data_IF_914165827402
#
_entry.id   IF_914165827402
#
_cell.length_a   1.000
_cell.length_b   1.000
_cell.length_c   1.000
_cell.angle_alpha   90.00
_cell.angle_beta   90.00
_cell.angle_gamma   90.00
#
_symmetry.space_group_name_H-M   'P 1'
#
loop_
_entity.id
_entity.type
_entity.pdbx_description
1 polymer ?
#
# COMPACT_ATOMS: atom_id res chain seq x y z
N UNK A 1 41.65 10.30 -9.26
CA UNK A 1 41.14 8.86 -9.54
C UNK A 1 40.58 7.75 -8.81
N UNK A 2 39.27 7.78 -8.93
CA UNK A 2 38.50 7.71 -7.50
C UNK A 2 37.76 6.54 -8.11
N UNK A 3 37.38 5.00 -8.14
CA UNK A 3 36.89 4.57 -8.92
C UNK A 3 35.20 4.34 -8.28
N UNK A 4 34.67 4.52 -8.94
CA UNK A 4 32.98 4.15 -8.02
C UNK A 4 32.91 2.51 -8.60
N UNK A 5 33.34 1.52 -7.52
CA UNK A 5 32.65 0.42 -7.61
C UNK A 5 31.02 0.53 -7.45
N UNK A 6 30.37 0.48 -9.16
CA UNK A 6 29.13 -0.57 -8.62
C UNK A 6 28.77 -1.38 -8.07
N UNK A 7 27.99 -1.58 -7.68
CA UNK A 7 27.37 -2.90 -6.99
C UNK A 7 27.16 -3.88 -8.08
N UNK A 8 27.76 -4.92 -8.11
CA UNK A 8 27.46 -5.94 -9.12
C UNK A 8 26.35 -6.83 -8.69
N UNK A 9 25.22 -6.70 -9.58
CA UNK A 9 23.57 -6.98 -9.23
C UNK A 9 24.01 -8.82 -9.80
N UNK A 10 24.44 -9.60 -9.33
CA UNK A 10 24.60 -10.86 -9.77
C UNK A 10 23.14 -11.22 -9.47
N UNK A 11 22.49 -10.98 -10.65
CA UNK A 11 21.46 -12.06 -10.87
C UNK A 11 20.99 -13.79 -10.75
N UNK A 12 20.34 -13.64 -9.04
CA UNK A 12 20.30 -15.11 -8.61
C UNK A 12 19.31 -15.55 -9.60
N UNK A 13 20.06 -16.56 -10.54
CA UNK A 13 19.23 -17.47 -11.35
C UNK A 13 18.06 -18.43 -10.50
N UNK A 14 16.79 -18.03 -10.39
CA UNK A 14 16.32 -18.54 -9.55
C UNK A 14 15.50 -20.04 -10.11
N UNK A 15 16.41 -21.10 -9.59
CA UNK A 15 15.35 -23.07 -9.88
C UNK A 15 14.76 -22.99 -9.90
N UNK A 16 13.83 -23.86 -10.68
CA UNK A 16 12.80 -24.39 -10.58
C UNK A 16 12.11 -24.79 -9.09
N UNK A 17 11.53 -25.17 -8.94
CA UNK A 17 10.72 -25.65 -7.57
C UNK A 17 10.52 -26.89 -8.10
N UNK A 18 11.21 -28.36 -6.80
CA UNK A 18 10.84 -29.77 -7.99
C UNK A 18 9.38 -30.20 -7.20
N UNK A 19 8.71 -30.77 -7.62
CA UNK A 19 7.15 -31.53 -7.74
C UNK A 19 7.58 -31.41 -6.10
N UNK A 20 7.84 -31.92 -5.09
CA UNK A 20 7.93 -32.16 -3.58
C UNK A 20 7.85 -30.93 -2.89
N UNK A 21 8.86 -30.25 -3.00
CA UNK A 21 8.36 -28.35 -2.95
C UNK A 21 7.18 -27.92 -3.18
N UNK A 22 6.75 -27.86 -4.00
CA UNK A 22 5.48 -27.47 -4.75
C UNK A 22 4.57 -27.97 -3.86
N UNK A 23 4.70 -29.56 -3.90
CA UNK A 23 3.57 -30.28 -2.76
C UNK A 23 3.21 -29.77 -1.25
N UNK A 24 5.07 -29.59 -0.46
CA UNK A 24 4.92 -29.07 0.38
C UNK A 24 4.48 -27.89 0.38
N UNK A 25 4.34 -26.83 -0.26
CA UNK A 25 3.97 -25.63 -0.12
C UNK A 25 2.16 -25.72 -0.62
N UNK A 26 1.96 -26.28 -1.43
CA UNK A 26 0.60 -26.74 -1.44
C UNK A 26 -0.48 -27.04 -0.27
N UNK A 27 0.54 -28.04 0.28
CA UNK A 27 -0.26 -28.13 1.73
C UNK A 27 -0.47 -27.22 3.33
N UNK A 28 0.37 -26.22 2.93
CA UNK A 28 0.03 -24.95 3.52
C UNK A 28 -1.40 -23.97 3.26
N UNK A 29 -1.88 -24.42 2.44
CA UNK A 29 -2.82 -23.41 1.91
C UNK A 29 -4.21 -24.53 1.98
N UNK A 30 -5.12 -24.47 2.86
CA UNK A 30 -6.26 -25.18 3.08
C UNK A 30 -7.46 -25.29 2.60
N UNK A 31 -7.44 -23.73 2.20
CA UNK A 31 -8.27 -23.36 1.15
C UNK A 31 -8.26 -24.80 -0.31
N UNK A 32 -7.18 -24.84 -0.67
CA UNK A 32 -6.89 -25.86 -1.75
C UNK A 32 -7.29 -27.38 -1.71
N UNK A 33 -7.52 -27.58 -0.40
CA UNK A 33 -7.86 -28.78 -0.30
C UNK A 33 -9.52 -29.34 -0.64
N UNK A 34 -10.40 -28.26 -0.72
CA UNK A 34 -11.65 -28.65 -0.90
C UNK A 34 -11.42 -29.28 -2.59
N UNK A 35 -12.79 -29.81 -3.08
CA UNK A 35 -13.15 -30.21 -4.17
C UNK A 35 -13.61 -29.11 -4.88
N UNK A 36 -13.24 -28.78 -6.21
CA UNK A 36 -14.01 -28.26 -7.26
C UNK A 36 -15.37 -28.61 -7.51
N UNK A 37 -16.15 -27.58 -7.93
CA UNK A 37 -17.37 -27.89 -8.39
C UNK A 37 -17.93 -29.56 -8.86
N UNK A 38 -17.02 -29.65 -9.80
CA UNK A 38 -17.25 -31.01 -10.36
C UNK A 38 -16.60 -32.29 -10.09
N UNK A 39 -16.34 -32.17 -8.60
CA UNK A 39 -15.48 -33.30 -7.71
C UNK A 39 -13.83 -33.42 -8.53
N UNK A 40 -13.36 -33.32 -9.40
CA UNK A 40 -11.82 -32.62 -9.50
C UNK A 40 -11.21 -31.75 -8.09
N UNK A 41 -9.90 -31.79 -8.64
CA UNK A 41 -8.98 -30.90 -7.81
C UNK A 41 -9.19 -29.55 -8.25
N UNK A 42 -9.35 -28.68 -7.03
CA UNK A 42 -9.31 -27.30 -7.11
C UNK A 42 -7.74 -26.71 -7.68
N UNK A 43 -8.30 -26.20 -9.35
CA UNK A 43 -7.47 -25.12 -9.82
C UNK A 43 -7.33 -24.34 -9.54
N UNK A 44 -7.24 -22.93 -8.84
CA UNK A 44 -7.14 -21.65 -8.36
C UNK A 44 -6.35 -21.08 -9.44
N UNK A 45 -6.94 -20.03 -10.45
CA UNK A 45 -6.01 -19.55 -11.94
C UNK A 45 -6.30 -18.28 -11.44
N UNK A 46 -7.11 -17.39 -10.71
CA UNK A 46 -7.66 -15.86 -10.28
C UNK A 46 -6.75 -15.60 -9.36
N UNK A 47 -5.46 -15.59 -9.04
CA UNK A 47 -4.29 -15.37 -8.27
C UNK A 47 -4.12 -13.59 -8.33
N UNK A 48 -4.28 -13.11 -9.62
CA UNK A 48 -4.32 -11.64 -10.02
C UNK A 48 -4.82 -11.11 -9.28
N UNK A 49 -6.30 -11.69 -9.07
CA UNK A 49 -7.40 -10.67 -8.39
C UNK A 49 -7.00 -10.66 -6.82
N UNK A 50 -7.57 -11.52 -6.57
CA UNK A 50 -6.76 -12.22 -4.96
C UNK A 50 -6.21 -13.65 -4.40
N UNK A 51 -5.10 -13.88 -3.69
CA UNK A 51 -4.28 -14.91 -3.20
C UNK A 51 -4.63 -15.39 -2.43
N UNK A 52 -4.80 -16.75 -2.39
CA UNK A 52 -5.39 -17.76 -1.01
C UNK A 52 -4.34 -17.44 0.16
N UNK A 53 -5.16 -17.11 1.39
CA UNK A 53 -3.84 -17.15 2.57
C UNK A 53 -3.62 -18.63 2.53
N UNK A 54 -2.09 -18.70 3.23
CA UNK A 54 -1.65 -19.71 4.04
C UNK A 54 -2.13 -19.92 5.57
N UNK A 55 -1.99 -20.84 6.37
CA UNK A 55 -2.94 -21.27 7.56
C UNK A 55 -1.35 -20.25 8.31
N UNK A 56 -0.35 -20.17 8.72
CA UNK A 56 0.57 -19.54 8.67
C UNK A 56 0.21 -18.15 9.21
N UNK A 57 -0.69 -17.54 8.01
CA UNK A 57 -1.22 -16.07 8.35
C UNK A 57 -2.39 -15.82 9.11
N UNK A 58 -3.24 -17.04 8.32
CA UNK A 58 -4.67 -17.38 9.22
C UNK A 58 -5.02 -17.40 10.79
N UNK A 59 -3.94 -18.64 11.30
CA UNK A 59 -3.42 -18.34 12.30
C UNK A 59 -2.74 -17.37 13.25
N UNK A 60 -1.80 -16.29 12.92
CA UNK A 60 -1.92 -15.43 13.25
C UNK A 60 -2.51 -14.53 12.99
N UNK A 61 -3.52 -13.81 12.55
CA UNK A 61 -4.55 -13.18 12.15
C UNK A 61 -5.53 -13.61 13.38
N UNK A 62 -6.04 -14.64 13.69
CA UNK A 62 -6.60 -14.84 14.54
C UNK A 62 -5.93 -14.86 16.01
N UNK A 63 -4.87 -15.00 16.21
CA UNK A 63 -3.85 -15.01 17.63
C UNK A 63 -4.16 -13.81 17.66
N UNK A 64 -3.58 -12.65 16.88
CA UNK A 64 -3.88 -10.84 17.55
C UNK A 64 -4.95 -10.95 17.64
N UNK A 65 -5.87 -11.28 17.19
CA UNK A 65 -7.55 -10.75 17.58
C UNK A 65 -7.91 -11.62 19.11
N UNK A 66 -7.33 -12.69 19.04
CA UNK A 66 -7.80 -13.32 20.81
C UNK A 66 -6.82 -12.58 21.86
N UNK A 67 -5.81 -12.37 21.69
CA UNK A 67 -4.65 -12.27 22.63
C UNK A 67 -4.10 -10.90 22.83
N UNK A 68 -4.05 -9.93 21.71
CA UNK A 68 -3.56 -8.75 21.52
C UNK A 68 -3.61 -7.94 20.96
N UNK A 69 -5.33 -7.55 20.72
CA UNK A 69 -6.49 -6.91 20.33
C UNK A 69 -6.09 -5.34 21.46
N UNK A 70 -5.16 -4.48 20.88
CA UNK A 70 -5.53 -3.11 21.48
C UNK A 70 -5.46 -2.14 20.50
N UNK A 71 -5.69 -1.05 21.04
CA UNK A 71 -5.84 0.38 20.88
C UNK A 71 -4.15 1.07 20.54
N UNK A 72 -3.75 0.59 19.17
CA UNK A 72 -2.06 0.69 19.49
C UNK A 72 -1.81 2.12 19.36
N UNK A 73 -0.99 2.56 20.01
CA UNK A 73 0.09 4.07 20.19
C UNK A 73 -1.50 5.05 20.80
N UNK A 74 -2.11 4.81 21.58
CA UNK A 74 -2.93 5.95 22.12
C UNK A 74 -3.27 5.22 23.73
N UNK A 75 -2.65 4.63 24.36
CA UNK A 75 -2.74 3.92 25.76
C UNK A 75 -1.77 3.53 26.17
N UNK A 76 -1.47 3.25 27.73
CA UNK A 76 -0.28 2.71 28.09
C UNK A 76 -0.62 1.43 28.97
N UNK A 77 -1.69 1.22 28.56
CA UNK A 77 -2.19 -0.55 29.35
C UNK A 77 -1.32 -1.09 28.36
N UNK A 78 -1.09 -2.82 29.03
CA UNK A 78 -0.06 -3.54 28.98
C UNK A 78 -0.58 -4.15 27.32
N UNK A 79 -1.93 -4.43 27.07
CA UNK A 79 -2.42 -4.60 25.77
C UNK A 79 -2.07 -3.59 24.51
N UNK A 80 -2.07 -2.77 24.71
CA UNK A 80 -1.86 -1.73 23.99
C UNK A 80 -0.45 -1.45 23.51
N UNK A 81 0.37 -1.69 24.53
CA UNK A 81 2.36 -1.80 24.43
C UNK A 81 2.07 -2.92 23.35
N UNK A 82 1.71 -4.38 23.68
CA UNK A 82 1.86 -5.44 23.03
C UNK A 82 1.09 -5.51 21.57
N UNK A 83 0.03 -4.87 21.29
CA UNK A 83 -0.39 -4.25 19.99
C UNK A 83 0.89 -3.30 18.90
N UNK A 84 1.24 -2.61 20.22
CA UNK A 84 1.61 -1.49 18.99
C UNK A 84 2.98 -2.44 18.93
N UNK A 85 3.83 -2.92 19.52
CA UNK A 85 4.93 -3.57 19.33
C UNK A 85 4.85 -4.76 18.40
N UNK A 86 3.70 -5.24 18.05
CA UNK A 86 3.47 -6.28 16.95
C UNK A 86 3.03 -5.46 15.68
N UNK A 87 2.55 -4.40 15.72
CA UNK A 87 2.52 -3.70 14.44
C UNK A 87 3.65 -3.16 14.12
N UNK A 88 4.82 -2.53 15.34
CA UNK A 88 5.71 -1.82 14.17
C UNK A 88 6.69 -3.01 13.63
N UNK A 89 6.41 -4.12 14.54
CA UNK A 89 7.31 -4.91 14.20
C UNK A 89 6.95 -5.84 12.74
N UNK A 90 5.54 -5.55 12.32
CA UNK A 90 4.79 -6.15 11.27
C UNK A 90 5.48 -5.09 9.73
N UNK A 91 5.55 -3.28 10.83
CA UNK A 91 6.19 -2.46 9.75
C UNK A 91 7.92 -2.80 9.40
N UNK A 92 8.83 -3.06 10.52
CA UNK A 92 10.14 -3.01 9.90
C UNK A 92 10.03 -4.66 8.79
N UNK A 93 9.19 -5.89 9.05
CA UNK A 93 8.99 -6.78 8.04
C UNK A 93 8.91 -6.68 6.80
N UNK A 94 7.70 -5.48 6.47
CA UNK A 94 7.67 -5.28 5.00
C UNK A 94 8.46 -4.04 4.63
N UNK A 95 8.94 -3.02 5.77
CA UNK A 95 10.06 -2.25 4.75
C UNK A 95 11.10 -3.63 4.23
N UNK A 96 11.46 -4.23 5.48
CA UNK A 96 12.90 -4.93 5.28
C UNK A 96 12.60 -5.71 3.50
N UNK A 97 11.53 -6.13 3.64
CA UNK A 97 10.95 -7.02 2.33
C UNK A 97 10.73 -6.30 1.03
N UNK A 98 10.70 -4.28 0.98
CA UNK A 98 10.66 -3.52 0.45
C UNK A 98 11.65 -3.13 -0.21
N UNK A 99 12.56 -3.42 0.48
CA UNK A 99 13.84 -2.45 1.02
C UNK A 99 13.80 -1.21 1.64
N UNK A 100 12.93 -0.70 2.31
CA UNK A 100 13.00 0.93 3.01
C UNK A 100 12.75 0.46 4.45
N UNK A 101 13.13 2.04 4.80
CA UNK A 101 13.02 1.56 6.39
C UNK A 101 11.41 2.09 7.08
N UNK A 102 11.68 1.26 8.16
CA UNK A 102 9.94 1.57 8.51
C UNK A 102 9.46 2.97 8.71
N UNK A 103 10.50 4.17 8.85
CA UNK A 103 10.16 5.44 9.04
C UNK A 103 9.80 5.48 7.41
N UNK A 104 9.72 5.43 6.84
CA UNK A 104 9.19 5.20 5.45
C UNK A 104 7.98 4.64 4.68
N UNK A 105 7.91 3.87 5.39
CA UNK A 105 6.39 2.63 4.95
C UNK A 105 5.25 3.70 6.08
N UNK A 106 4.10 3.69 4.65
CA UNK A 106 3.07 4.31 5.66
C UNK A 106 2.02 2.65 5.25
N UNK A 107 1.03 2.17 6.34
CA UNK A 107 0.32 1.40 5.96
C UNK A 107 -1.11 2.25 5.68
N UNK A 108 -1.62 1.28 4.63
CA UNK A 108 -2.91 2.27 3.68
C UNK A 108 -3.68 0.81 3.15
N UNK A 109 -5.44 0.67 3.46
CA UNK A 109 -6.31 -0.05 3.74
C UNK A 109 -5.98 -1.06 2.07
N UNK A 110 -5.58 0.08 1.13
CA UNK A 110 -5.04 -0.80 0.08
C UNK A 110 -4.28 0.35 -0.84
N UNK A 111 -3.65 -0.77 -2.04
CA UNK A 111 -2.79 -0.20 -2.90
C UNK A 111 -3.71 1.36 -3.86
N UNK A 112 -4.76 1.29 -4.23
CA UNK A 112 -5.83 2.39 -4.40
C UNK A 112 -5.38 3.58 -3.45
N UNK A 113 -5.45 3.16 -2.35
CA UNK A 113 -5.17 4.69 -1.29
C UNK A 113 -4.43 5.21 -1.18
N UNK A 114 -3.29 4.06 -1.08
CA UNK A 114 -2.00 4.54 -1.18
C UNK A 114 -1.76 5.28 -2.37
N UNK A 115 -1.69 5.51 -3.80
CA UNK A 115 -1.83 6.25 -4.72
C UNK A 115 -2.32 7.45 -4.30
N UNK A 116 -3.75 7.12 -4.51
CA UNK A 116 -4.30 8.47 -4.19
C UNK A 116 -3.67 9.11 -2.72
N UNK A 117 -3.58 8.86 -1.91
CA UNK A 117 -2.84 9.43 -0.45
C UNK A 117 -1.50 10.18 -1.52
N UNK A 118 -0.68 9.76 -2.45
CA UNK A 118 0.31 10.10 -2.90
C UNK A 118 0.08 11.09 -3.80
N UNK A 119 -0.86 11.16 -4.66
CA UNK A 119 -1.72 12.35 -5.69
C UNK A 119 -1.97 13.63 -4.51
N UNK A 120 -2.69 13.20 -3.40
CA UNK A 120 -3.23 14.04 -2.62
C UNK A 120 -2.54 15.00 -2.28
N UNK A 121 -1.11 14.36 -1.49
CA UNK A 121 -0.17 14.93 -0.92
C UNK A 121 0.55 15.61 -1.55
N UNK A 122 0.93 15.40 -3.11
CA UNK A 122 1.93 15.93 -4.15
C UNK A 122 1.28 17.11 -4.47
N UNK A 123 -0.30 17.16 -4.42
CA UNK A 123 -0.66 17.98 -5.03
C UNK A 123 -1.54 19.16 -3.93
N UNK A 124 -1.27 18.76 -2.72
CA UNK A 124 -1.39 19.80 -1.67
C UNK A 124 -0.03 20.42 -1.46
N UNK A 125 1.01 19.69 -2.04
CA UNK A 125 2.70 20.31 -1.70
C UNK A 125 2.59 21.47 -2.67
N UNK A 126 2.34 21.10 -4.22
CA UNK A 126 2.24 22.24 -5.21
C UNK A 126 1.29 23.16 -5.11
N UNK A 127 0.63 23.24 -4.15
CA UNK A 127 -0.22 24.61 -3.99
C UNK A 127 -0.06 25.26 -2.66
N UNK A 128 1.04 24.78 -2.32
CA UNK A 128 1.54 25.40 -0.84
C UNK A 128 1.11 25.06 -0.07
N UNK A 129 0.09 24.24 0.19
CA UNK A 129 -1.10 24.23 1.24
C UNK A 129 -0.33 22.57 2.28
N UNK A 130 0.58 23.22 3.46
CA UNK A 130 0.74 22.64 4.19
C UNK A 130 0.12 21.38 5.09
N UNK A 131 0.82 20.29 4.88
CA UNK A 131 -0.15 19.31 5.95
C UNK A 131 0.27 20.29 7.26
N UNK A 132 -1.10 19.54 8.36
CA UNK A 132 -1.29 20.39 9.65
C UNK A 132 -0.10 20.44 10.01
N UNK A 133 1.28 19.83 9.69
CA UNK A 133 2.22 20.63 10.39
C UNK A 133 3.27 20.63 9.22
N UNK A 134 3.90 22.02 9.10
CA UNK A 134 4.55 23.10 8.51
C UNK A 134 5.88 22.21 7.12
N UNK A 135 4.90 21.88 6.51
CA UNK A 135 5.66 21.81 5.18
C UNK A 135 6.10 23.16 4.19
N UNK A 136 7.56 23.68 4.09
CA UNK A 136 7.96 25.07 2.63
C UNK A 136 6.84 24.85 1.61
N UNK A 137 6.18 25.85 1.31
CA UNK A 137 6.24 25.78 -0.46
C UNK A 137 6.76 25.17 -1.33
N UNK A 138 6.11 24.00 -2.53
CA UNK A 138 6.78 23.09 -3.30
C UNK A 138 7.53 24.47 -4.33
N UNK A 139 9.26 24.02 -4.31
CA UNK A 139 10.04 24.73 -5.05
C UNK A 139 9.54 24.55 -6.52
N UNK A 140 10.09 25.35 -7.32
CA UNK A 140 9.78 25.62 -9.04
C UNK A 140 10.05 24.73 -9.90
N UNK A 141 10.82 23.94 -9.52
CA UNK A 141 11.44 22.59 -9.94
C UNK A 141 10.71 21.31 -10.01
N UNK A 142 9.71 21.61 -8.75
CA UNK A 142 8.90 20.18 -8.28
C UNK A 142 8.52 18.96 -9.43
N UNK A 143 9.01 17.72 -9.54
CA UNK A 143 8.95 17.22 -10.05
C UNK A 143 7.27 16.20 -10.12
N UNK A 144 6.57 16.75 -8.92
CA UNK A 144 4.90 16.65 -9.25
C UNK A 144 4.68 17.34 -9.98
N UNK A 145 5.06 18.30 -10.87
CA UNK A 145 4.37 19.25 -12.00
C UNK A 145 4.63 18.20 -13.36
N UNK A 146 5.39 17.19 -13.51
CA UNK A 146 5.48 16.37 -14.52
C UNK A 146 5.12 14.67 -14.21
N UNK A 147 3.98 14.44 -13.55
CA UNK A 147 3.42 13.17 -13.40
C UNK A 147 3.28 12.79 -14.46
N UNK A 148 3.51 11.60 -14.89
CA UNK A 148 3.73 11.01 -16.48
C UNK A 148 3.13 9.82 -16.00
N UNK A 149 1.85 9.14 -16.07
CA UNK A 149 0.97 8.21 -16.11
C UNK A 149 1.17 7.14 -17.65
N UNK A 150 2.33 6.02 -17.43
CA UNK A 150 2.50 5.19 -18.59
C UNK A 150 0.63 4.27 -19.19
N UNK A 151 1.16 3.73 -20.33
CA UNK A 151 -0.44 3.21 -20.86
C UNK A 151 -1.31 2.27 -20.12
N UNK A 152 -0.28 1.30 -19.30
CA UNK A 152 -0.72 0.22 -18.45
C UNK A 152 -1.45 0.47 -17.07
N UNK A 153 -1.09 1.57 -16.90
CA UNK A 153 -2.55 1.82 -15.58
C UNK A 153 -3.62 1.67 -15.40
N UNK A 154 -4.08 1.66 -17.21
CA UNK A 154 -5.95 1.61 -16.42
C UNK A 154 -6.70 0.39 -16.10
N UNK A 155 -6.79 -0.06 -15.06
CA UNK A 155 -7.42 -0.95 -13.75
C UNK A 155 -7.08 -1.07 -12.41
N UNK A 156 -8.57 -0.49 -11.99
CA UNK A 156 -8.66 -0.44 -10.91
C UNK A 156 -9.38 0.90 -10.29
N UNK A 157 -9.70 2.00 -10.54
CA UNK A 157 -10.31 3.20 -10.20
C UNK A 157 -10.13 4.36 -11.16
N UNK A 158 -11.04 5.18 -11.45
CA UNK A 158 -11.33 6.38 -12.46
C UNK A 158 -10.67 7.24 -11.31
N UNK A 159 -9.41 7.92 -11.83
CA UNK A 159 -9.15 8.96 -10.31
C UNK A 159 -10.54 10.13 -10.97
N UNK A 160 -10.59 10.75 -9.71
CA UNK A 160 -11.83 11.64 -10.13
C UNK A 160 -10.87 12.73 -11.20
N UNK A 161 -11.32 12.28 -12.76
CA UNK A 161 -10.57 13.61 -13.60
C UNK A 161 -11.45 14.77 -13.33
N UNK A 162 -10.52 15.25 -12.33
CA UNK A 162 -10.74 16.76 -12.21
C UNK A 162 -10.15 17.64 -10.99
N UNK A 163 -8.62 17.08 -11.70
CA UNK A 163 -7.81 18.49 -11.23
C UNK A 163 -7.80 19.21 -12.18
N UNK A 164 -8.18 20.13 -12.10
CA UNK A 164 -8.18 21.44 -13.39
C UNK A 164 -6.80 21.43 -13.75
N UNK A 165 -6.56 20.68 -15.11
CA UNK A 165 -5.01 21.23 -15.81
C UNK A 165 -5.60 22.00 -16.50
N UNK A 166 -5.01 23.74 -16.28
CA UNK A 166 -5.33 24.69 -17.23
C UNK A 166 -6.75 25.89 -16.85
N UNK A 167 -6.09 26.77 -16.10
CA UNK A 167 -7.21 28.04 -16.88
C UNK A 167 -5.62 28.75 -17.17
N UNK A 168 -5.74 29.12 -18.38
CA UNK A 168 -4.98 30.06 -19.22
C UNK A 168 -5.42 31.58 -19.39
N UNK A 169 -5.15 32.04 -18.53
CA UNK A 169 -5.36 33.76 -18.14
C UNK A 169 -7.15 34.06 -18.03
N UNK A 170 -6.77 35.22 -17.31
CA UNK A 170 -7.60 35.87 -16.95
C UNK A 170 -8.44 35.39 -15.57
N UNK A 171 -8.40 36.55 -14.47
CA UNK A 171 -9.20 36.07 -13.04
C UNK A 171 -10.63 35.26 -12.81
N UNK A 172 -10.19 34.46 -12.21
CA UNK A 172 -11.49 33.53 -11.42
C UNK A 172 -11.95 34.25 -10.02
N UNK A 173 -12.92 35.36 -9.79
CA UNK A 173 -13.42 35.46 -9.08
C UNK A 173 -13.77 34.69 -7.76
N UNK A 174 -14.18 34.68 -6.38
CA UNK A 174 -14.53 33.46 -5.80
C UNK A 174 -15.99 33.50 -6.07
N UNK A 175 -16.82 32.24 -5.93
CA UNK A 175 -18.21 31.77 -6.45
C UNK A 175 -18.09 31.16 -5.02
N UNK A 176 -19.38 32.13 -4.53
CA UNK A 176 -20.22 32.01 -3.31
C UNK A 176 -20.54 30.43 -2.99
N UNK A 177 -20.41 30.52 -2.01
CA UNK A 177 -21.25 28.69 -1.27
C UNK A 177 -22.23 29.02 -1.15
N UNK A 178 -22.83 27.73 -1.47
CA UNK A 178 -24.76 27.48 -1.12
C UNK A 178 -24.10 26.90 0.33
N UNK A 179 -25.53 27.54 1.19
CA UNK A 179 -25.50 26.67 2.46
C UNK A 179 -25.67 25.27 2.87
N UNK A 180 -24.67 24.81 3.88
CA UNK A 180 -25.14 23.62 4.64
C UNK A 180 -26.25 23.20 4.51
N UNK A 181 -27.27 21.69 3.92
CA UNK A 181 -27.93 21.32 4.31
C UNK A 181 -27.76 19.91 4.74
N UNK A 182 -27.88 19.95 6.56
CA UNK A 182 -27.74 18.70 6.98
C UNK A 182 -27.91 17.57 7.08
N UNK A 183 -27.26 16.14 7.20
CA UNK A 183 -27.79 15.23 7.11
C UNK A 183 -28.47 14.78 8.75
N UNK A 184 -29.69 14.83 8.89
CA UNK A 184 -30.04 14.15 10.39
C UNK A 184 -30.06 12.37 9.56
#
# INVERSE_FOLDING_TARGET
>A
MTQSTAPSTGARSASALSAEEVAAIRAGFPYLERPARNSGALAYLDWAATSQKPASVITTEADFYRISNGAAGRSTYQLADEATATFEDARDAVAAFVGARGSELVFTKNATEAINLVALAIGHASLGRPASRGGGAAAADDPARRLIIGEATRSSSPVPSTMPTSCPGRSCAPAQAPPCAGWT
#
